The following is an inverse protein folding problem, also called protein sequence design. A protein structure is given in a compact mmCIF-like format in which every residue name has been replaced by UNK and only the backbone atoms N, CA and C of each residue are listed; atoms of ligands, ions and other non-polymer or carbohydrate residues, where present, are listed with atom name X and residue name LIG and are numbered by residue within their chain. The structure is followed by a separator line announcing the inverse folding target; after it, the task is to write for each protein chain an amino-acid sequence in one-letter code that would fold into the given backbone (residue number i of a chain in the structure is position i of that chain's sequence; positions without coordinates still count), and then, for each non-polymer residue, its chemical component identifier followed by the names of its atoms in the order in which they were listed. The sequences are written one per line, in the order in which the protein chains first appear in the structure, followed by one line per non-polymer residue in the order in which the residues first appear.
data_IF_479863920011
#
_entry.id   IF_479863920011
#
_cell.length_a   1.000
_cell.length_b   1.000
_cell.length_c   1.000
_cell.angle_alpha   90.00
_cell.angle_beta   90.00
_cell.angle_gamma   90.00
#
_symmetry.space_group_name_H-M   'P 1'
#
loop_
_entity.id
_entity.type
_entity.pdbx_description
1 polymer ?
#
# COMPACT_ATOMS: atom_id res chain seq x y z
N UNK A 1 -2.53 -4.78 -4.81
CA UNK A 1 -1.21 -4.88 -3.76
C UNK A 1 -0.32 -3.20 -3.88
N UNK A 2 -0.83 -2.17 -2.96
CA UNK A 2 -0.23 -0.72 -2.66
C UNK A 2 0.21 -0.53 -1.47
N UNK A 3 1.16 -0.19 -0.87
CA UNK A 3 1.69 0.44 0.56
C UNK A 3 0.32 0.97 1.14
N UNK A 4 -0.22 1.89 0.49
CA UNK A 4 -1.42 3.13 1.21
C UNK A 4 -2.86 2.04 1.27
N UNK A 5 -2.80 0.61 0.42
CA UNK A 5 -4.41 0.37 0.56
C UNK A 5 -4.45 -0.38 2.01
N UNK A 6 -2.47 -1.28 1.71
CA UNK A 6 -2.47 -1.97 3.18
C UNK A 6 -2.36 -1.29 4.44
N UNK A 7 -1.90 -0.52 4.22
CA UNK A 7 -1.83 0.44 5.26
C UNK A 7 -3.18 1.47 5.95
N UNK A 8 -4.11 1.68 5.01
CA UNK A 8 -5.43 1.97 5.57
C UNK A 8 -6.15 0.59 5.85
N UNK A 9 -5.96 -0.77 5.20
CA UNK A 9 -6.31 -1.74 6.43
C UNK A 9 -5.69 -2.01 7.76
N UNK A 10 -4.44 -1.42 7.87
CA UNK A 10 -3.68 -1.76 9.17
C UNK A 10 -4.26 -0.35 10.34
N UNK A 11 -4.39 0.69 9.75
CA UNK A 11 -5.02 1.97 10.66
C UNK A 11 -6.43 1.68 10.70
N UNK A 12 -6.98 0.90 10.16
CA UNK A 12 -8.98 0.45 10.14
C UNK A 12 -9.45 0.16 11.69
N UNK A 13 -10.27 1.15 12.17
CA UNK A 13 -10.56 0.57 13.87
C UNK A 13 -9.45 1.21 14.64
N UNK A 14 -7.67 1.91 14.28
CA UNK A 14 -7.55 2.48 15.26
C UNK A 14 -7.91 4.26 15.42
N UNK A 15 -7.87 4.36 16.82
CA UNK A 15 -8.05 6.22 17.05
C UNK A 15 -6.61 6.61 17.49
N UNK A 16 -5.97 7.20 17.33
CA UNK A 16 -4.99 8.21 17.89
C UNK A 16 -5.20 9.41 18.94
N UNK A 17 -4.58 10.08 19.95
CA UNK A 17 -4.75 11.01 20.40
C UNK A 17 -3.53 11.91 20.50
N UNK A 18 -2.71 11.61 19.91
CA UNK A 18 -1.34 11.83 19.89
C UNK A 18 -0.32 11.56 18.50
N UNK A 19 0.42 12.67 18.33
CA UNK A 19 0.94 12.20 17.13
C UNK A 19 2.44 11.75 17.56
N UNK A 20 2.75 11.18 18.26
CA UNK A 20 3.75 10.54 18.41
C UNK A 20 3.07 8.74 18.89
N UNK A 21 1.93 8.57 18.72
CA UNK A 21 1.15 7.79 18.78
C UNK A 21 0.86 6.67 17.17
N UNK A 22 1.00 8.19 16.06
CA UNK A 22 0.63 8.13 14.54
C UNK A 22 1.92 7.06 14.39
N UNK A 23 2.99 8.49 14.51
CA UNK A 23 4.72 7.56 14.23
C UNK A 23 4.71 6.34 14.59
N UNK A 24 4.49 6.10 15.54
CA UNK A 24 4.65 4.75 15.76
C UNK A 24 4.18 3.99 15.44
N UNK A 25 2.82 3.71 15.25
CA UNK A 25 1.72 3.05 14.22
C UNK A 25 2.46 3.09 12.94
N UNK A 26 2.97 4.01 12.40
CA UNK A 26 3.20 3.73 11.22
C UNK A 26 4.86 2.97 11.03
N UNK A 27 5.63 3.34 11.81
CA UNK A 27 6.73 2.26 12.26
C UNK A 27 6.68 0.74 12.14
N UNK A 28 5.73 0.67 13.44
CA UNK A 28 5.36 -0.57 13.04
C UNK A 28 4.78 -1.09 12.31
N UNK A 29 3.68 -0.47 11.20
CA UNK A 29 3.04 -1.29 9.59
C UNK A 29 4.57 -0.90 8.97
N UNK A 30 5.47 -0.43 9.02
CA UNK A 30 6.59 -0.99 7.93
C UNK A 30 7.63 -1.60 8.58
N UNK A 31 7.97 -1.81 9.89
CA UNK A 31 8.68 -3.07 10.38
C UNK A 31 8.07 -4.54 10.48
N UNK A 32 6.24 -4.37 10.35
CA UNK A 32 5.82 -5.42 9.67
C UNK A 32 6.04 -6.23 8.38
N UNK A 33 6.87 -5.26 7.30
CA UNK A 33 6.54 -5.64 6.15
C UNK A 33 7.93 -6.11 5.69
N UNK A 34 7.41 -7.66 4.93
CA UNK A 34 8.85 -8.86 5.10
C UNK A 34 9.39 -7.51 3.20
N UNK A 35 10.76 -7.90 2.82
CA UNK A 35 11.15 -7.45 1.95
C UNK A 35 10.44 -7.33 0.41
N UNK A 36 9.83 -9.16 0.22
CA UNK A 36 9.11 -9.33 -0.35
C UNK A 36 7.49 -8.58 -0.73
N UNK A 37 7.24 -7.84 0.58
CA UNK A 37 6.03 -6.88 0.33
C UNK A 37 5.95 -6.15 -0.81
N UNK A 38 7.53 -5.38 -0.74
CA UNK A 38 7.80 -3.95 -1.82
C UNK A 38 8.09 -4.39 -3.01
N UNK A 39 8.71 -5.99 -3.52
CA UNK A 39 9.32 -6.25 -4.74
C UNK A 39 8.25 -6.98 -5.26
N UNK A 40 7.30 -6.98 -4.64
CA UNK A 40 5.34 -7.55 -5.06
C UNK A 40 4.87 -6.58 -5.47
N UNK A 41 5.02 -5.39 -4.84
CA UNK A 41 4.38 -4.09 -5.00
C UNK A 41 5.26 -3.48 -6.59
N UNK A 42 6.02 -3.47 -6.24
CA UNK A 42 6.77 -2.76 -7.20
C UNK A 42 7.03 -3.56 -9.03
N UNK A 43 6.68 -5.20 -9.00
CA UNK A 43 6.66 -5.91 -10.12
C UNK A 43 4.97 -5.54 -10.08
N UNK A 44 3.88 -5.59 -9.46
CA UNK A 44 2.91 -5.02 -9.90
C UNK A 44 2.53 -4.14 -11.09
N UNK A 45 3.50 -3.20 -11.17
CA UNK A 45 3.42 -2.27 -12.27
C UNK A 45 3.52 -2.77 -13.32
N UNK A 46 4.06 -3.43 -13.47
CA UNK A 46 4.52 -4.30 -14.98
C UNK A 46 2.77 -4.33 -15.75
N UNK A 47 2.08 -5.04 -14.27
CA UNK A 47 0.66 -5.81 -14.91
C UNK A 47 -0.11 -4.64 -14.62
N UNK A 48 0.30 -3.90 -14.39
CA UNK A 48 -1.14 -2.75 -14.43
C UNK A 48 -0.76 -1.52 -15.37
N UNK A 49 0.69 -1.59 -15.84
CA UNK A 49 1.02 -0.78 -17.33
C UNK A 49 0.43 -1.50 -18.41
N UNK A 50 0.33 -2.58 -18.17
CA UNK A 50 0.12 -3.61 -19.39
C UNK A 50 -1.59 -2.86 -19.22
N UNK A 51 -2.41 -3.64 -18.53
CA UNK A 51 -3.69 -3.12 -18.56
C UNK A 51 -4.00 -1.83 -18.69
N UNK A 52 -3.13 -0.79 -18.59
CA UNK A 52 -3.67 0.74 -18.60
C UNK A 52 -3.66 0.38 -20.49
N UNK A 53 -2.78 -0.22 -20.93
CA UNK A 53 -2.39 -0.23 -23.09
C UNK A 53 -3.88 -0.83 -23.33
N UNK A 54 -3.80 -2.02 -22.90
CA UNK A 54 -4.98 -2.82 -23.29
C UNK A 54 -6.60 -2.29 -22.99
N UNK A 55 -6.66 -1.48 -22.17
CA UNK A 55 -8.11 -0.24 -21.90
C UNK A 55 -7.73 0.61 -22.58
N UNK A 56 -6.68 1.08 -23.68
CA UNK A 56 -6.60 2.62 -24.38
C UNK A 56 -6.00 3.85 -23.04
N UNK A 57 -5.30 3.50 -22.32
CA UNK A 57 -5.26 4.46 -21.05
C UNK A 57 -6.57 5.13 -20.09
N UNK A 58 -7.77 4.42 -20.39
CA UNK A 58 -8.56 4.18 -19.58
C UNK A 58 -8.47 3.59 -17.59
N UNK A 59 -9.13 4.52 -16.76
CA UNK A 59 -8.79 3.46 -15.61
C UNK A 59 -9.56 2.22 -15.89
N UNK A 60 -9.14 1.52 -15.10
CA UNK A 60 -9.79 -0.20 -14.98
C UNK A 60 -10.48 0.22 -13.27
N UNK A 61 -11.98 -0.68 -14.02
CA UNK A 61 -12.45 -0.87 -12.91
C UNK A 61 -12.21 -2.04 -12.36
#
# INVERSE_FOLDING_TARGET
FSLFHSLDNFLTQKRFRKREDIENAFQQFLSLRDPDFYVHGINALVVRWQKCIEHYGNYLK
#
